data_IF_025552829688
#
_entry.id   IF_025552829688
#
_cell.length_a   1.000
_cell.length_b   1.000
_cell.length_c   1.000
_cell.angle_alpha   90.00
_cell.angle_beta   90.00
_cell.angle_gamma   90.00
#
_symmetry.space_group_name_H-M   'P 1'
#
loop_
_entity.id
_entity.type
_entity.pdbx_description
1 polymer ?
#
# COMPACT_ATOMS: atom_id res chain seq x y z
N UNK A 1 16.59 6.88 15.71
CA UNK A 1 16.22 7.90 14.94
C UNK A 1 15.25 7.26 14.06
N UNK A 2 13.98 6.85 13.42
CA UNK A 2 13.42 6.32 12.92
C UNK A 2 13.05 7.41 11.56
N UNK A 3 13.13 6.76 10.61
CA UNK A 3 12.35 7.41 9.10
C UNK A 3 10.93 8.31 9.20
N UNK A 4 10.18 7.45 9.66
CA UNK A 4 9.26 7.67 10.51
C UNK A 4 8.43 9.32 11.44
N UNK A 5 10.18 9.61 12.34
CA UNK A 5 10.27 10.86 12.60
C UNK A 5 10.99 11.84 12.47
N UNK A 6 12.45 11.67 11.85
CA UNK A 6 12.74 12.58 10.62
C UNK A 6 12.83 13.06 9.22
N UNK A 7 12.13 12.41 8.81
CA UNK A 7 11.65 12.80 7.26
C UNK A 7 10.67 14.22 7.10
N UNK A 8 10.92 14.55 6.00
CA UNK A 8 9.93 16.44 6.18
C UNK A 8 9.15 15.97 5.66
N UNK A 9 7.81 16.47 6.18
CA UNK A 9 6.50 16.37 5.26
C UNK A 9 6.23 17.28 4.36
N UNK A 10 5.61 17.17 3.59
CA UNK A 10 4.91 17.68 2.32
C UNK A 10 3.69 18.51 2.23
N UNK A 11 3.26 19.35 1.67
CA UNK A 11 1.90 19.92 1.71
C UNK A 11 1.05 18.82 1.21
N UNK A 12 -0.20 18.45 1.80
CA UNK A 12 -1.22 17.84 1.32
C UNK A 12 -1.38 17.96 -0.31
N UNK A 13 -1.25 17.08 -1.12
CA UNK A 13 -1.50 16.94 -2.37
C UNK A 13 -2.72 17.66 -2.60
N UNK A 14 -3.66 18.53 -3.93
CA UNK A 14 -4.95 18.70 -4.29
C UNK A 14 -5.17 17.62 -5.15
N UNK A 15 -6.27 16.45 -4.17
CA UNK A 15 -6.57 15.76 -4.67
C UNK A 15 -6.29 14.21 -4.74
N UNK A 16 -6.70 13.68 -5.47
CA UNK A 16 -6.16 11.98 -6.17
C UNK A 16 -4.86 11.75 -6.66
N UNK A 17 -4.49 10.89 -6.44
CA UNK A 17 -2.74 10.79 -7.73
C UNK A 17 -2.37 10.73 -8.53
N UNK A 18 -2.43 11.48 -9.82
CA UNK A 18 -2.31 11.81 -11.14
C UNK A 18 -2.67 10.18 -12.09
N UNK A 19 -2.17 9.48 -11.36
CA UNK A 19 -1.69 7.49 -11.80
C UNK A 19 -2.94 7.01 -11.60
N UNK A 20 -3.76 6.98 -10.64
CA UNK A 20 -5.10 6.56 -10.01
C UNK A 20 -6.00 6.65 -11.13
N UNK A 21 -5.64 8.26 -12.30
CA UNK A 21 -7.34 7.90 -13.07
C UNK A 21 -6.21 7.07 -14.28
N UNK A 22 -5.26 6.79 -14.24
CA UNK A 22 -4.60 6.23 -15.61
C UNK A 22 -4.02 4.64 -15.13
N UNK A 23 -4.76 4.17 -14.67
CA UNK A 23 -4.46 2.43 -14.40
C UNK A 23 -4.82 1.43 -15.62
N UNK A 24 -3.97 0.87 -16.35
CA UNK A 24 -3.67 0.83 -17.38
C UNK A 24 -5.15 -1.05 -17.33
N UNK A 25 -5.68 -1.66 -18.01
CA UNK A 25 -6.79 -1.85 -18.14
C UNK A 25 -5.93 -3.91 -17.58
N UNK A 26 -4.79 -4.09 -17.82
CA UNK A 26 -4.48 -5.48 -17.47
C UNK A 26 -3.09 -5.17 -16.25
N UNK A 27 -3.16 -4.03 -15.43
CA UNK A 27 -2.34 -3.53 -14.91
C UNK A 27 -1.83 -5.03 -13.57
N UNK A 28 -1.05 -4.62 -12.86
CA UNK A 28 -1.01 -5.32 -11.66
C UNK A 28 -0.44 -4.60 -10.59
N UNK A 29 -0.34 -5.12 -9.22
CA UNK A 29 -0.07 -4.78 -8.16
C UNK A 29 0.10 -5.47 -7.39
N UNK A 30 1.56 -5.25 -6.85
CA UNK A 30 2.37 -6.04 -5.81
C UNK A 30 2.14 -5.60 -4.39
N UNK A 31 2.64 -6.21 -3.40
CA UNK A 31 2.54 -5.41 -1.77
C UNK A 31 3.48 -6.24 -0.46
N UNK A 32 3.76 -6.04 0.46
CA UNK A 32 4.17 -6.52 1.58
C UNK A 32 3.40 -7.83 1.91
N UNK A 33 1.44 -6.82 1.67
CA UNK A 33 0.71 -7.55 2.54
C UNK A 33 -0.16 -8.85 1.93
N UNK A 34 0.44 -8.81 0.46
CA UNK A 34 -0.11 -9.69 -0.99
C UNK A 34 0.62 -11.37 -0.65
N UNK A 35 0.27 -12.28 -0.76
CA UNK A 35 1.28 -13.53 -1.55
C UNK A 35 1.77 -13.39 -2.89
N UNK A 36 0.77 -12.55 -3.79
CA UNK A 36 1.11 -12.70 -5.46
C UNK A 36 0.31 -11.45 -5.97
N UNK A 37 0.54 -11.11 -6.83
CA UNK A 37 0.19 -9.61 -7.17
C UNK A 37 -1.54 -9.78 -7.76
N UNK A 38 -1.79 -9.05 -7.88
CA UNK A 38 -3.19 -8.38 -7.97
C UNK A 38 -3.23 -8.05 -9.66
N UNK A 39 -4.22 -8.60 -10.24
CA UNK A 39 -4.10 -8.30 -11.62
C UNK A 39 -5.87 -7.17 -12.13
N UNK A 40 -5.78 -6.29 -13.10
CA UNK A 40 -6.58 -5.72 -13.37
C UNK A 40 -6.73 -4.60 -12.81
N UNK A 41 -7.69 -3.70 -13.37
CA UNK A 41 -7.75 -2.48 -13.13
C UNK A 41 -9.27 -2.14 -11.76
N UNK A 42 -9.95 -3.10 -12.35
CA UNK A 42 -11.38 -2.78 -11.14
C UNK A 42 -10.71 -3.70 -10.32
N UNK A 43 -9.76 -4.70 -9.49
CA UNK A 43 -9.36 -5.39 -8.56
C UNK A 43 -8.61 -4.49 -7.74
N UNK A 44 -7.96 -3.63 -8.75
CA UNK A 44 -7.20 -2.96 -8.21
C UNK A 44 -7.24 -1.48 -7.60
N UNK A 45 -8.37 -1.02 -7.91
CA UNK A 45 -9.11 0.25 -8.00
C UNK A 45 -9.84 -0.15 -6.18
N UNK A 46 -10.50 -1.22 -6.83
CA UNK A 46 -10.85 -1.69 -5.28
C UNK A 46 -10.24 -1.94 -3.97
N UNK A 47 -9.29 -2.47 -3.78
CA UNK A 47 -8.23 -2.39 -3.25
C UNK A 47 -7.68 -1.14 -2.56
N UNK A 48 -7.05 -0.35 -3.66
CA UNK A 48 -6.76 0.89 -3.00
C UNK A 48 -7.83 1.42 -2.49
N UNK A 49 -9.11 2.00 -3.18
CA UNK A 49 -10.09 3.09 -2.59
C UNK A 49 -10.42 1.93 -0.91
N UNK A 50 -10.25 0.80 -0.22
CA UNK A 50 -10.86 0.69 1.02
C UNK A 50 -9.58 0.48 1.45
N UNK A 51 -7.85 0.33 1.15
CA UNK A 51 -7.15 0.55 1.65
C UNK A 51 -7.08 1.96 2.03
N UNK A 52 -7.39 2.87 1.30
CA UNK A 52 -7.14 4.47 2.00
C UNK A 52 -8.57 5.07 3.09
N UNK A 53 -9.48 4.17 2.96
CA UNK A 53 -10.24 4.09 4.12
C UNK A 53 -9.91 3.79 5.35
N UNK A 54 -8.85 2.76 5.25
CA UNK A 54 -8.43 2.22 6.33
C UNK A 54 -7.16 3.63 7.26
N UNK A 55 -6.93 4.48 6.59
CA UNK A 55 -5.74 5.32 7.16
C UNK A 55 -6.57 6.28 8.01
N UNK A 56 -6.06 6.86 8.88
CA UNK A 56 -6.94 7.82 9.96
C UNK A 56 -6.32 9.10 9.26
N UNK A 57 -5.00 9.48 8.18
CA UNK A 57 -4.60 10.49 7.71
C UNK A 57 -3.54 10.03 6.90
N UNK A 58 -3.18 10.89 5.84
CA UNK A 58 -2.13 10.86 4.98
C UNK A 58 -1.00 11.58 4.54
N UNK A 59 0.13 11.42 5.49
CA UNK A 59 1.27 12.99 5.63
C UNK A 59 2.47 12.55 4.90
N UNK A 60 2.18 13.17 3.16
CA UNK A 60 3.46 13.03 2.65
C UNK A 60 4.82 13.01 2.56
N UNK A 61 5.62 12.14 2.51
CA UNK A 61 7.26 13.03 2.63
C UNK A 61 7.86 12.48 1.41
N UNK A 62 7.22 12.10 0.15
CA UNK A 62 7.60 12.40 -1.19
C UNK A 62 5.97 12.20 -1.93
N UNK A 63 5.96 13.27 -3.15
CA UNK A 63 4.56 12.91 -4.21
C UNK A 63 5.05 13.65 -5.54
N UNK A 64 5.25 12.88 -6.29
CA UNK A 64 5.21 12.90 -7.75
C UNK A 64 6.40 12.17 -8.78
N UNK A 65 6.92 12.53 -10.12
CA UNK A 65 7.53 11.58 -10.63
C UNK A 65 8.62 11.57 -10.47
N UNK A 66 9.44 9.94 -10.60
CA UNK A 66 10.68 9.40 -10.18
C UNK A 66 11.24 9.12 -11.47
N UNK A 67 12.21 10.27 -12.47
CA UNK A 67 12.20 9.71 -13.40
C UNK A 67 11.44 10.34 -14.98
N UNK A 68 11.42 9.49 -15.73
CA UNK A 68 10.22 9.31 -16.81
C UNK A 68 9.48 8.11 -16.52
N UNK A 69 9.87 7.06 -15.93
CA UNK A 69 8.63 6.29 -16.30
C UNK A 69 8.27 5.69 -14.47
N UNK A 70 8.19 6.47 -13.96
CA UNK A 70 7.50 6.20 -12.18
C UNK A 70 7.06 7.19 -11.89
N UNK A 71 6.40 6.78 -11.55
CA UNK A 71 5.64 7.98 -9.90
C UNK A 71 5.78 7.81 -8.87
N UNK A 72 5.88 8.76 -7.91
CA UNK A 72 6.17 7.54 -6.60
C UNK A 72 5.82 8.62 -5.41
N UNK A 73 4.54 7.81 -4.39
CA UNK A 73 4.75 8.33 -2.99
C UNK A 73 5.40 7.96 -2.00
N UNK A 74 5.50 8.33 -0.79
CA UNK A 74 5.65 8.05 0.51
C UNK A 74 5.25 8.86 1.57
N UNK A 75 4.63 8.43 2.82
CA UNK A 75 3.67 8.60 3.72
C UNK A 75 3.58 8.36 4.92
N UNK A 76 3.37 8.79 5.74
CA UNK A 76 2.94 8.37 7.28
C UNK A 76 1.49 8.18 7.24
N UNK A 77 1.02 7.09 7.89
CA UNK A 77 -0.55 7.13 8.26
C UNK A 77 -0.15 6.45 10.24
N UNK A 78 -1.84 6.42 10.39
CA UNK A 78 -1.92 5.24 10.88
C UNK A 78 -3.40 4.31 11.04
N UNK A 79 -3.08 3.30 11.41
CA UNK A 79 -4.56 2.10 11.35
C UNK A 79 -4.56 1.94 12.95
N UNK A 80 -6.13 2.25 13.51
CA UNK A 80 -6.55 1.58 14.98
C UNK A 80 -5.51 2.87 15.85
N UNK A 81 -4.60 3.74 15.95
CA UNK A 81 -3.63 4.28 16.50
C UNK A 81 -2.18 3.96 16.38
N UNK A 82 -1.97 2.78 15.51
CA UNK A 82 -0.58 2.56 14.91
C UNK A 82 -0.04 3.02 14.08
N UNK A 83 0.93 3.94 14.21
CA UNK A 83 1.57 4.38 13.50
C UNK A 83 2.08 3.56 12.19
N UNK A 84 2.46 3.94 10.97
CA UNK A 84 2.85 3.50 9.97
C UNK A 84 3.15 4.70 8.84
N UNK A 85 4.34 3.93 7.69
CA UNK A 85 4.50 4.60 6.86
C UNK A 85 3.81 3.32 5.67
N UNK A 86 3.89 4.25 4.37
CA UNK A 86 3.33 3.60 3.07
C UNK A 86 4.37 4.16 1.84
N UNK A 87 5.07 3.62 0.67
CA UNK A 87 5.11 3.44 0.00
C UNK A 87 4.98 3.35 -1.28
N UNK A 88 4.81 3.95 -2.08
CA UNK A 88 4.05 3.45 -3.52
C UNK A 88 4.71 3.48 -4.43
N UNK A 89 5.32 2.87 -5.44
CA UNK A 89 6.37 2.99 -7.15
C UNK A 89 5.02 2.51 -7.47
N UNK A 90 5.02 3.61 -9.21
CA UNK A 90 4.12 3.28 -10.07
C UNK A 90 5.06 3.31 -11.04
N UNK A 91 5.29 2.15 -11.96
CA UNK A 91 5.44 2.28 -13.37
C UNK A 91 4.13 2.74 -14.17
N UNK A 92 5.36 3.82 -14.98
CA UNK A 92 4.26 4.33 -16.15
C UNK A 92 5.11 3.15 -17.86
N UNK A 93 4.02 3.23 -18.21
CA UNK A 93 4.21 2.68 -19.45
C UNK A 93 4.41 3.81 -20.43
N UNK A 94 4.44 3.16 -22.04
CA UNK A 94 4.69 4.40 -23.27
C UNK A 94 3.44 5.13 -23.76
N UNK A 95 2.31 4.31 -23.31
CA UNK A 95 1.22 4.63 -23.02
C UNK A 95 0.85 6.09 -22.35
N UNK A 96 1.84 6.12 -20.99
CA UNK A 96 1.17 7.28 -19.84
C UNK A 96 0.17 6.54 -19.24
N UNK A 97 -0.15 5.15 -19.16
CA UNK A 97 -0.59 4.33 -18.07
C UNK A 97 0.23 3.69 -16.80
N UNK A 98 -0.77 3.72 -16.03
CA UNK A 98 0.02 2.97 -14.54
C UNK A 98 0.13 1.30 -15.15
N UNK A 99 0.98 0.59 -15.11
CA UNK A 99 0.94 -0.61 -15.43
C UNK A 99 1.28 -1.50 -14.27
N UNK A 100 2.13 -1.07 -13.35
CA UNK A 100 2.89 -2.22 -12.30
C UNK A 100 3.06 -1.56 -11.16
N UNK A 101 2.19 -1.87 -10.27
CA UNK A 101 2.16 -1.02 -8.53
C UNK A 101 2.90 -1.76 -7.54
N UNK A 102 3.59 -1.10 -6.75
CA UNK A 102 4.36 -1.32 -5.39
C UNK A 102 3.67 -1.17 -4.67
N UNK A 103 3.41 -1.39 -3.31
CA UNK A 103 3.11 -0.76 -2.39
C UNK A 103 3.51 -1.44 -1.24
N UNK A 104 4.15 -0.40 -0.02
CA UNK A 104 5.11 -1.55 0.95
C UNK A 104 4.79 -0.66 1.69
N UNK A 105 4.01 -1.06 2.92
CA UNK A 105 3.55 -0.86 4.66
C UNK A 105 4.56 -1.18 5.30
N UNK A 106 5.41 0.20 6.33
CA UNK A 106 6.06 -0.75 7.52
C UNK A 106 5.79 0.42 8.24
N UNK A 107 5.77 0.03 9.99
CA UNK A 107 6.91 -1.59 10.47
C UNK A 107 6.14 -2.54 10.24
N UNK A 108 6.48 -3.70 10.53
CA UNK A 108 6.07 -4.79 10.85
C UNK A 108 4.50 -5.44 11.23
N UNK A 109 4.41 -4.44 12.06
CA UNK A 109 2.93 -4.59 13.27
C UNK A 109 2.06 -3.91 12.73
N UNK A 110 2.26 -2.92 11.90
CA UNK A 110 1.05 -2.27 11.53
C UNK A 110 0.91 -2.83 9.56
N UNK A 111 1.80 -3.25 9.26
CA UNK A 111 1.84 -4.28 8.30
C UNK A 111 0.94 -5.27 8.33
N UNK A 112 1.20 -5.35 9.12
CA UNK A 112 0.38 -7.33 9.86
C UNK A 112 -1.10 -6.61 9.58
N UNK A 113 -1.27 -5.77 10.62
CA UNK A 113 -3.05 -5.14 10.85
C UNK A 113 -3.43 -5.02 9.91
N UNK A 114 -3.09 -4.22 8.96
CA UNK A 114 -3.31 -3.75 7.63
C UNK A 114 -3.43 -5.00 6.80
N UNK A 115 -2.78 -5.88 6.88
CA UNK A 115 -3.23 -7.25 6.35
C UNK A 115 -4.19 -8.00 6.84
N UNK A 116 -4.48 -7.89 7.75
CA UNK A 116 -5.52 -8.61 8.61
C UNK A 116 -6.69 -7.93 8.44
N UNK A 117 -7.07 -6.49 8.34
CA UNK A 117 -8.11 -5.76 8.12
C UNK A 117 -8.45 -5.98 6.10
N UNK A 118 -7.54 -5.63 5.55
CA UNK A 118 -7.74 -6.06 4.01
C UNK A 118 -8.31 -7.58 3.87
N UNK A 119 -7.82 -8.69 4.48
CA UNK A 119 -8.08 -9.89 4.43
C UNK A 119 -9.50 -10.01 4.75
N UNK A 120 -10.00 -9.23 6.31
CA UNK A 120 -11.37 -9.49 6.30
C UNK A 120 -12.35 -8.64 5.33
N UNK A 121 -11.80 -7.69 4.88
CA UNK A 121 -12.74 -7.06 3.40
C UNK A 121 -12.84 -8.28 2.70
N UNK A 122 -11.78 -8.45 1.95
CA UNK A 122 -11.49 -8.97 0.78
C UNK A 122 -11.30 -10.26 1.10
N UNK A 123 -11.56 -11.27 1.53
CA UNK A 123 -10.96 -12.81 2.11
C UNK A 123 -11.98 -13.76 1.21
N UNK A 124 -13.20 -13.59 0.82
CA UNK A 124 -13.60 -14.02 -0.26
C UNK A 124 -13.58 -13.45 -1.60
N UNK A 125 -13.43 -12.85 -1.96
CA UNK A 125 -13.51 -12.23 -3.31
C UNK A 125 -11.52 -11.99 -3.81
N UNK A 126 -10.43 -12.24 -2.97
CA UNK A 126 -9.04 -12.12 -2.98
C UNK A 126 -9.09 -13.65 -2.40
N UNK A 127 -9.67 -14.24 -1.98
CA UNK A 127 -9.31 -15.45 -1.06
C UNK A 127 -7.71 -16.38 -1.32
N UNK A 128 -6.61 -16.24 -0.19
CA UNK A 128 -5.12 -16.86 -0.25
C UNK A 128 -4.60 -15.43 -0.72
N UNK A 129 -5.10 -14.11 -0.91
CA UNK A 129 -4.41 -13.07 -1.29
C UNK A 129 -3.29 -12.75 0.12
N UNK A 130 -4.41 -12.59 1.32
CA UNK A 130 -3.92 -12.47 2.47
C UNK A 130 -3.36 -13.69 3.31
N UNK A 131 -2.57 -13.25 4.29
CA UNK A 131 -2.54 -14.37 5.13
C UNK A 131 -3.22 -14.82 6.24
N UNK A 132 -3.47 -16.05 6.68
CA UNK A 132 -4.79 -16.35 7.08
C UNK A 132 -4.57 -16.35 8.83
N UNK A 133 -5.61 -16.28 9.48
CA UNK A 133 -5.26 -15.64 11.09
C UNK A 133 -4.24 -16.47 11.59
N UNK A 134 -3.88 -17.75 11.44
CA UNK A 134 -3.07 -18.70 12.23
C UNK A 134 -1.88 -18.55 11.48
N UNK A 135 -1.61 -18.30 10.40
CA UNK A 135 -0.49 -17.71 9.98
C UNK A 135 -0.46 -16.58 10.64
N UNK A 136 -0.70 -15.39 10.63
CA UNK A 136 -0.52 -14.11 11.35
C UNK A 136 0.10 -14.37 12.62
N UNK A 137 -0.45 -15.01 13.59
CA UNK A 137 -0.27 -15.66 14.83
C UNK A 137 1.37 -16.67 14.60
N UNK A 138 1.66 -17.20 14.03
CA UNK A 138 2.29 -17.92 13.86
C UNK A 138 4.18 -17.28 13.80
N UNK A 139 3.46 -15.73 12.61
CA UNK A 139 4.62 -14.58 12.69
C UNK A 139 4.49 -13.82 13.57
N UNK A 140 3.70 -13.04 14.70
CA UNK A 140 3.66 -12.61 15.59
C UNK A 140 4.71 -13.43 16.90
N UNK A 141 4.05 -14.65 16.88
CA UNK A 141 4.74 -14.80 18.09
C UNK A 141 6.28 -15.54 17.82
N UNK A 142 6.57 -15.63 16.85
CA UNK A 142 8.59 -15.97 15.70
C UNK A 142 8.94 -14.17 16.30
N UNK A 143 8.29 -13.37 16.06
CA UNK A 143 8.79 -12.26 16.14
C UNK A 143 9.06 -11.60 17.27
N UNK A 144 8.08 -11.78 18.76
CA UNK A 144 8.44 -11.48 20.35
C UNK A 144 9.16 -12.62 20.95
N UNK A 145 10.11 -13.43 20.52
CA UNK A 145 11.49 -14.64 20.83
C UNK A 145 12.59 -13.62 20.62
N UNK A 146 12.97 -12.12 20.47
CA UNK A 146 13.86 -11.76 19.87
C UNK A 146 14.15 -10.66 21.22
#
# INVERSE_FOLDING_TARGET
MKFTETAPTLPCPSGPPPWLGKIAQDATLEGAVLKRAVHGKDNILALISHARSLYEFQDYTYYGPWGSEFFMESYRASINGVPMECSVIVHMNDAGEADSLLIHHYPLDATLEFSRLMGEKFGDQFANLYLTAAQADGLAKASSKK
#
